data_IF_986819775859
#
_entry.id   IF_986819775859
#
_cell.length_a   1.000
_cell.length_b   1.000
_cell.length_c   1.000
_cell.angle_alpha   90.00
_cell.angle_beta   90.00
_cell.angle_gamma   90.00
#
_symmetry.space_group_name_H-M   'P 1'
#
loop_
_entity.id
_entity.type
_entity.pdbx_description
1 polymer ?
#
# COMPACT_ATOMS: atom_id res chain seq x y z
N UNK A 1 -5.74 21.34 -4.34
CA UNK A 1 -5.39 21.06 -2.45
C UNK A 1 -5.72 19.94 -1.89
N UNK A 2 -6.88 19.61 -2.19
CA UNK A 2 -7.54 18.28 -1.31
C UNK A 2 -6.68 17.24 -1.70
N UNK A 3 -6.30 16.19 -0.64
CA UNK A 3 -5.47 15.25 -0.57
C UNK A 3 -3.94 15.79 -0.03
N UNK A 4 -3.10 16.55 0.05
CA UNK A 4 -1.93 16.52 0.16
C UNK A 4 -1.75 16.52 1.41
N UNK A 5 -2.30 17.03 2.44
CA UNK A 5 -2.06 16.99 3.90
C UNK A 5 -2.52 15.35 4.12
N UNK A 6 -3.32 14.57 3.38
CA UNK A 6 -3.84 13.12 3.96
C UNK A 6 -2.47 11.93 3.21
N UNK A 7 -1.84 12.81 1.93
CA UNK A 7 -0.50 12.13 1.69
C UNK A 7 0.39 12.40 3.01
N UNK A 8 0.53 13.90 3.22
CA UNK A 8 1.67 14.09 4.31
C UNK A 8 1.57 13.49 5.66
N UNK A 9 0.63 13.21 5.97
CA UNK A 9 0.00 12.57 7.40
C UNK A 9 0.71 10.58 7.05
N UNK A 10 -0.09 10.69 6.07
CA UNK A 10 0.31 8.98 5.56
C UNK A 10 1.82 8.83 5.91
N UNK A 11 2.46 9.59 5.13
CA UNK A 11 4.08 9.67 4.85
C UNK A 11 4.53 10.02 6.12
N UNK A 12 3.97 10.93 6.86
CA UNK A 12 4.29 11.05 8.33
C UNK A 12 4.80 9.86 9.31
N UNK A 13 2.85 9.01 9.31
CA UNK A 13 2.79 7.89 9.79
C UNK A 13 3.73 6.56 9.47
N UNK A 14 4.12 6.65 8.30
CA UNK A 14 5.06 5.57 7.63
C UNK A 14 6.68 5.94 8.18
N UNK A 15 7.10 6.74 8.94
CA UNK A 15 7.97 7.30 9.19
C UNK A 15 8.29 6.86 10.50
N UNK A 16 7.56 7.13 11.40
CA UNK A 16 7.27 6.40 12.61
C UNK A 16 7.02 5.27 12.97
N UNK A 17 6.22 4.57 12.28
CA UNK A 17 5.88 3.38 12.15
C UNK A 17 5.82 2.87 10.70
N UNK A 18 7.33 2.15 10.35
CA UNK A 18 7.58 1.72 8.85
C UNK A 18 6.98 0.68 8.83
N UNK A 19 5.79 0.21 7.94
CA UNK A 19 5.39 -0.48 7.34
C UNK A 19 6.04 -1.96 6.42
N UNK A 20 5.93 -2.82 7.19
CA UNK A 20 7.20 -4.28 6.55
C UNK A 20 7.19 -3.84 5.09
N UNK A 21 5.61 -3.27 4.41
CA UNK A 21 5.94 -3.65 2.97
C UNK A 21 4.78 -2.48 2.48
N UNK A 22 4.84 -2.00 1.58
CA UNK A 22 4.01 -0.42 0.85
C UNK A 22 3.66 -1.07 -0.52
N UNK A 23 2.11 -1.38 -0.69
CA UNK A 23 2.01 -1.74 -2.24
C UNK A 23 1.18 0.05 -2.48
N UNK A 24 2.20 0.76 -3.65
CA UNK A 24 1.96 1.90 -4.46
C UNK A 24 1.45 1.66 -6.08
N UNK A 25 -0.12 1.27 -6.05
CA UNK A 25 -0.42 1.28 -7.80
C UNK A 25 -0.30 2.31 -8.51
N UNK A 26 0.07 2.31 -9.76
CA UNK A 26 0.07 3.29 -10.67
C UNK A 26 -0.66 3.75 -11.26
N UNK A 27 -1.96 4.55 -10.66
CA UNK A 27 -2.76 4.86 -10.86
C UNK A 27 -2.93 6.23 -11.97
N UNK A 28 -1.70 6.51 -12.53
CA UNK A 28 -1.87 7.70 -13.22
C UNK A 28 -2.12 8.66 -12.87
N UNK A 29 -3.06 9.60 -13.99
CA UNK A 29 -3.16 11.40 -14.13
C UNK A 29 -4.99 11.02 -13.26
N UNK A 30 -5.32 9.94 -12.64
CA UNK A 30 -6.77 10.19 -12.17
C UNK A 30 -6.76 11.18 -10.76
N UNK A 31 -7.17 11.66 -11.30
CA UNK A 31 -7.83 12.98 -10.04
C UNK A 31 -8.96 12.56 -8.87
N UNK A 32 -8.97 13.44 -7.61
CA UNK A 32 -9.80 13.11 -6.43
C UNK A 32 -10.91 12.91 -6.88
N UNK A 33 -11.88 13.63 -8.02
CA UNK A 33 -13.25 13.80 -8.80
C UNK A 33 -13.21 13.35 -9.74
N UNK A 34 -12.38 12.31 -10.16
CA UNK A 34 -12.42 11.20 -11.81
C UNK A 34 -12.97 10.05 -11.39
N UNK A 35 -14.73 10.13 -10.38
CA UNK A 35 -14.93 9.22 -10.43
C UNK A 35 -15.15 8.12 -11.65
N UNK A 36 -15.60 8.61 -12.69
CA UNK A 36 -15.67 7.44 -14.19
C UNK A 36 -14.33 7.09 -14.24
N UNK A 37 -13.26 7.11 -13.68
CA UNK A 37 -12.01 6.17 -14.15
C UNK A 37 -11.63 5.71 -12.63
N UNK A 38 -12.69 4.91 -11.96
CA UNK A 38 -13.11 4.26 -10.74
C UNK A 38 -11.86 2.49 -11.56
N UNK A 39 -12.51 1.91 -12.88
CA UNK A 39 -12.22 0.95 -12.96
C UNK A 39 -10.96 1.02 -13.43
N UNK A 40 -10.24 2.35 -14.19
CA UNK A 40 -8.84 2.11 -14.24
C UNK A 40 -8.11 2.16 -13.05
N UNK A 41 -8.39 2.51 -11.92
CA UNK A 41 -8.00 2.50 -10.63
C UNK A 41 -8.11 1.23 -9.87
N UNK A 42 -9.02 0.26 -9.88
CA UNK A 42 -8.81 -0.83 -9.39
C UNK A 42 -8.19 -1.67 -10.44
N UNK A 43 -7.96 -2.17 -11.53
CA UNK A 43 -6.91 -2.54 -12.29
C UNK A 43 -5.79 -2.10 -11.98
N UNK A 44 -5.18 -1.25 -11.86
CA UNK A 44 -3.71 -0.75 -11.53
C UNK A 44 -3.63 -0.69 -9.89
N UNK A 45 -4.96 -1.23 -9.31
CA UNK A 45 -4.73 -2.25 -8.07
C UNK A 45 -4.15 -3.38 -7.64
N UNK A 46 -5.02 -4.13 -8.56
CA UNK A 46 -5.09 -4.84 -9.00
C UNK A 46 -3.63 -5.73 -9.41
N UNK A 47 -3.48 -5.02 -10.46
CA UNK A 47 -1.39 -5.11 -10.79
C UNK A 47 -0.63 -5.08 -10.00
N UNK A 48 -0.82 -4.07 -9.22
CA UNK A 48 -0.01 -4.00 -7.92
C UNK A 48 -0.04 -4.66 -6.95
N UNK A 49 -1.16 -5.35 -6.96
CA UNK A 49 -1.34 -6.65 -5.45
C UNK A 49 -0.74 -7.59 -6.34
N UNK A 50 -0.51 -8.17 -6.97
CA UNK A 50 -0.25 -9.47 -7.92
C UNK A 50 1.43 -9.27 -7.62
N UNK A 51 1.88 -7.86 -8.44
CA UNK A 51 3.64 -7.65 -8.26
C UNK A 51 3.82 -7.94 -7.22
N UNK A 52 2.62 -7.48 -5.85
CA UNK A 52 3.53 -7.72 -4.82
C UNK A 52 3.19 -9.05 -3.67
N UNK A 53 2.74 -9.92 -4.49
CA UNK A 53 2.54 -11.38 -4.08
C UNK A 53 3.98 -12.20 -3.61
N UNK A 54 4.90 -12.15 -4.04
CA UNK A 54 5.96 -12.68 -4.04
C UNK A 54 6.46 -12.33 -2.40
N UNK A 55 6.59 -10.66 -2.20
CA UNK A 55 7.30 -10.14 -1.47
C UNK A 55 6.59 -10.38 0.17
N UNK A 56 4.96 -10.34 -0.33
CA UNK A 56 3.88 -11.24 0.87
C UNK A 56 4.06 -12.14 1.34
N UNK A 57 4.50 -13.21 0.32
CA UNK A 57 4.48 -14.22 0.61
C UNK A 57 5.44 -14.66 1.73
N UNK A 58 6.77 -14.23 1.31
CA UNK A 58 8.16 -14.04 2.14
C UNK A 58 7.59 -13.25 3.61
N UNK A 59 7.12 -12.29 3.72
CA UNK A 59 7.27 -11.42 4.66
C UNK A 59 6.29 -12.48 5.35
N UNK A 60 5.51 -13.11 5.24
CA UNK A 60 3.95 -14.29 5.72
C UNK A 60 4.86 -15.47 6.23
N UNK A 61 6.21 -16.02 5.32
CA UNK A 61 6.67 -17.20 6.41
C UNK A 61 7.89 -16.28 7.09
N UNK A 62 8.45 -15.56 7.22
CA UNK A 62 9.17 -15.00 8.50
C UNK A 62 8.64 -14.70 9.42
N UNK A 63 6.87 -14.54 9.27
CA UNK A 63 6.20 -13.76 10.84
C UNK A 63 6.11 -15.22 11.12
N UNK A 64 5.38 -16.58 10.29
CA UNK A 64 5.45 -18.00 10.76
C UNK A 64 6.68 -18.46 11.45
N UNK A 65 7.78 -17.97 10.79
CA UNK A 65 8.85 -18.60 11.58
C UNK A 65 9.44 -17.86 12.93
N UNK A 66 8.29 -16.68 13.17
CA UNK A 66 8.76 -16.04 14.34
C UNK A 66 8.24 -16.54 15.64
N UNK A 67 8.37 -17.70 16.22
CA UNK A 67 7.42 -18.08 17.67
C UNK A 67 7.32 -16.06 18.35
N UNK A 68 6.16 -15.82 18.69
CA UNK A 68 5.58 -14.49 19.33
C UNK A 68 6.79 -14.58 20.98
N UNK A 69 7.70 -13.76 20.92
CA UNK A 69 8.53 -13.54 22.39
C UNK A 69 6.92 -13.10 23.34
N UNK A 70 6.89 -14.19 24.26
CA UNK A 70 5.92 -13.56 25.11
C UNK A 70 6.42 -11.76 25.97
N UNK A 71 5.50 -11.10 25.86
CA UNK A 71 5.97 -9.92 26.82
C UNK A 71 5.95 -10.05 28.53
#
# INVERSE_FOLDING_TARGET
TLGVSQLHLTTLRLREHPADLVVRPAVGPIGLLDFHRGPEGIEAGEQAAEEALPQLRALLESIRGRTPTPA
#
